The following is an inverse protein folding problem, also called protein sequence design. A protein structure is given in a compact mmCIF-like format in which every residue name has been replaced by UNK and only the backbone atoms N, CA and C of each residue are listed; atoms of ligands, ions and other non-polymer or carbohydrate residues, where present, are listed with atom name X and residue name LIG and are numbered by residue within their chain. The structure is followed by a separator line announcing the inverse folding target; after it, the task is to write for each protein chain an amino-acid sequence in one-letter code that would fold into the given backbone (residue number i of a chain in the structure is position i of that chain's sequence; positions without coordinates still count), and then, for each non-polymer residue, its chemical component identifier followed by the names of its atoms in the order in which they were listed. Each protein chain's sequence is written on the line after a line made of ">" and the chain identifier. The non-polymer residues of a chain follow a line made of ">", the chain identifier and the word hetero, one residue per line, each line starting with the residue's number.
data_IF_825258650612
#
_entry.id   IF_825258650612
#
_cell.length_a   1.000
_cell.length_b   1.000
_cell.length_c   1.000
_cell.angle_alpha   90.00
_cell.angle_beta   90.00
_cell.angle_gamma   90.00
#
_symmetry.space_group_name_H-M   'P 1'
#
loop_
_entity.id
_entity.type
_entity.pdbx_description
1 polymer ?
#
# COMPACT_ATOMS: atom_id res chain seq x y z
N UNK A 1 -15.18 -16.97 -5.41
CA UNK A 1 -13.76 -17.32 -4.49
C UNK A 1 -13.03 -16.21 -4.13
N UNK A 2 -11.75 -16.45 -3.93
CA UNK A 2 -10.96 -15.05 -3.71
C UNK A 2 -10.94 -14.40 -5.29
N UNK A 3 -10.40 -13.07 -5.59
CA UNK A 3 -10.52 -12.57 -6.74
C UNK A 3 -9.05 -12.14 -6.71
N UNK A 4 -8.67 -12.41 -7.13
CA UNK A 4 -7.09 -13.20 -7.48
C UNK A 4 -6.95 -11.92 -9.08
N UNK A 5 -6.41 -10.94 -9.07
CA UNK A 5 -5.88 -10.20 -10.32
C UNK A 5 -4.83 -10.37 -11.00
N UNK A 6 -3.46 -11.14 -10.22
CA UNK A 6 -2.49 -11.51 -10.80
C UNK A 6 -1.22 -11.98 -9.77
N UNK A 7 -0.21 -12.82 -10.50
CA UNK A 7 0.71 -13.01 -9.39
C UNK A 7 2.19 -13.00 -10.45
N UNK A 8 3.11 -12.73 -9.61
CA UNK A 8 4.68 -12.42 -9.98
C UNK A 8 5.34 -13.02 -9.43
N UNK A 9 6.67 -13.11 -9.96
CA UNK A 9 7.80 -13.39 -9.29
C UNK A 9 8.07 -11.88 -9.01
N UNK A 10 9.01 -12.06 -8.11
CA UNK A 10 9.88 -10.68 -7.01
C UNK A 10 11.55 -10.58 -7.82
N UNK A 11 12.02 -9.42 -7.13
CA UNK A 11 13.01 -9.01 -7.51
C UNK A 11 14.17 -10.15 -6.62
N UNK A 12 13.90 -10.78 -5.22
CA UNK A 12 14.74 -11.54 -4.62
C UNK A 12 14.72 -12.80 -4.79
N UNK A 13 15.60 -13.75 -4.76
CA UNK A 13 15.51 -15.58 -5.24
C UNK A 13 14.47 -15.79 -4.15
N UNK A 14 13.45 -16.31 -4.77
CA UNK A 14 12.20 -16.90 -4.20
C UNK A 14 11.25 -16.32 -3.22
N UNK A 15 11.11 -14.33 -3.54
CA UNK A 15 10.47 -13.97 -3.25
C UNK A 15 8.99 -13.90 -4.93
N UNK A 16 7.80 -13.66 -4.10
CA UNK A 16 6.91 -13.83 -5.00
C UNK A 16 5.51 -13.03 -4.35
N UNK A 17 4.99 -12.46 -5.57
CA UNK A 17 3.60 -11.39 -5.27
C UNK A 17 2.32 -11.97 -6.04
N UNK A 18 1.25 -11.84 -5.05
CA UNK A 18 0.02 -11.85 -5.81
C UNK A 18 -1.03 -10.91 -5.02
N UNK A 19 -1.90 -10.35 -6.03
CA UNK A 19 -2.62 -9.32 -6.17
C UNK A 19 -4.05 -10.18 -5.87
N UNK A 20 -4.63 -8.79 -4.95
CA UNK A 20 -6.32 -9.60 -4.62
C UNK A 20 -7.36 -7.67 -5.12
N UNK A 21 -7.97 -7.95 -5.87
CA UNK A 21 -9.10 -6.47 -5.64
C UNK A 21 -10.01 -7.37 -5.00
N UNK A 22 -10.47 -5.85 -4.48
CA UNK A 22 -11.76 -6.23 -3.67
C UNK A 22 -12.34 -4.91 -3.49
N UNK A 23 -14.01 -4.93 -3.29
CA UNK A 23 -14.56 -3.58 -3.56
C UNK A 23 -15.35 -3.15 -2.37
N UNK A 24 -14.39 -2.57 -1.23
CA UNK A 24 -14.37 -2.61 0.30
C UNK A 24 -13.31 -2.80 1.18
N UNK A 25 -13.21 -1.91 1.99
CA UNK A 25 -12.19 -2.07 3.12
C UNK A 25 -12.18 -3.95 3.98
N UNK A 26 -13.28 -4.14 4.21
CA UNK A 26 -13.90 -5.41 4.91
C UNK A 26 -13.45 -6.72 3.99
N UNK A 27 -14.06 -6.71 2.73
CA UNK A 27 -13.94 -7.77 1.73
C UNK A 27 -12.21 -7.59 1.17
N UNK A 28 -11.46 -6.52 1.16
CA UNK A 28 -10.13 -6.91 1.47
C UNK A 28 -9.06 -7.38 2.21
N UNK A 29 -10.02 -6.93 3.58
CA UNK A 29 -9.04 -7.52 4.65
C UNK A 29 -9.68 -9.23 4.91
N UNK A 30 -10.81 -9.48 4.43
CA UNK A 30 -11.04 -11.11 4.60
C UNK A 30 -10.43 -11.60 3.60
N UNK A 31 -10.56 -11.45 2.06
CA UNK A 31 -9.40 -11.84 1.22
C UNK A 31 -8.55 -11.79 1.46
N UNK A 32 -7.45 -11.06 2.13
CA UNK A 32 -6.21 -11.36 2.08
C UNK A 32 -6.03 -12.13 2.84
N UNK A 33 -6.39 -12.12 4.35
CA UNK A 33 -6.35 -13.32 5.29
C UNK A 33 -6.62 -14.59 5.04
N UNK A 34 -7.54 -14.63 4.01
CA UNK A 34 -7.78 -16.12 3.41
C UNK A 34 -7.02 -16.92 2.56
N UNK A 35 -6.43 -15.78 1.84
CA UNK A 35 -5.58 -16.36 0.65
C UNK A 35 -4.25 -16.26 1.52
N UNK A 36 -3.70 -15.86 2.38
CA UNK A 36 -2.42 -15.78 2.95
C UNK A 36 -2.67 -17.38 3.81
N UNK A 37 -3.72 -17.75 4.54
CA UNK A 37 -3.70 -18.64 5.01
C UNK A 37 -3.71 -20.16 3.73
N UNK A 38 -4.84 -19.99 2.94
CA UNK A 38 -4.32 -20.73 1.87
C UNK A 38 -3.12 -21.25 1.01
N UNK A 39 -1.98 -19.73 0.91
CA UNK A 39 -0.74 -19.89 0.47
C UNK A 39 0.30 -20.58 1.83
N UNK A 40 0.11 -20.66 2.93
CA UNK A 40 1.11 -21.16 3.72
C UNK A 40 0.31 -22.64 4.10
N UNK A 41 -1.05 -23.01 3.77
CA UNK A 41 -1.54 -24.45 3.95
C UNK A 41 -0.79 -25.38 2.53
N UNK A 42 -0.69 -24.40 1.42
CA UNK A 42 -0.46 -24.73 0.01
C UNK A 42 1.13 -25.35 0.03
N UNK A 43 1.51 -24.31 0.44
CA UNK A 43 3.33 -24.37 0.88
C UNK A 43 3.35 -25.50 1.56
N UNK A 44 3.11 -25.75 2.79
CA UNK A 44 3.06 -26.97 3.56
C UNK A 44 3.32 -28.62 3.02
N UNK A 45 2.56 -28.76 2.24
CA UNK A 45 2.21 -30.00 0.87
C UNK A 45 3.45 -30.07 0.49
N UNK A 46 4.40 -28.93 0.20
CA UNK A 46 5.67 -29.09 -0.60
C UNK A 46 6.88 -28.72 0.57
N UNK A 47 6.83 -29.07 1.48
CA UNK A 47 7.69 -28.94 2.85
C UNK A 47 8.29 -27.60 2.61
N UNK A 48 7.42 -26.30 2.15
CA UNK A 48 7.92 -25.47 2.61
C UNK A 48 6.98 -24.43 3.75
N UNK A 49 7.62 -22.96 3.99
CA UNK A 49 7.17 -22.53 4.98
C UNK A 49 7.21 -20.71 4.43
N UNK A 50 6.01 -20.10 4.62
CA UNK A 50 6.18 -18.43 4.12
C UNK A 50 6.45 -17.78 5.07
N UNK A 51 7.24 -16.84 4.46
CA UNK A 51 8.48 -16.18 5.57
C UNK A 51 7.41 -14.33 5.26
N UNK A 52 6.23 -14.04 6.10
CA UNK A 52 5.86 -12.53 5.84
C UNK A 52 6.81 -11.78 6.11
N UNK A 53 7.87 -11.90 7.05
CA UNK A 53 8.69 -10.87 7.59
C UNK A 53 9.07 -10.02 6.43
N UNK A 54 9.28 -8.46 7.02
CA UNK A 54 9.54 -7.70 5.68
C UNK A 54 10.84 -7.15 5.06
N UNK A 55 11.85 -7.90 5.99
CA UNK A 55 13.17 -7.96 5.23
C UNK A 55 13.52 -9.26 5.84
N UNK A 56 13.68 -10.44 5.05
CA UNK A 56 13.80 -11.58 5.64
C UNK A 56 15.30 -12.01 5.33
N UNK A 57 15.76 -11.48 4.76
CA UNK A 57 17.47 -11.70 4.08
C UNK A 57 18.17 -10.22 4.59
N UNK A 58 18.65 -10.34 5.24
CA UNK A 58 19.68 -8.63 5.61
C UNK A 58 20.84 -8.38 4.49
N UNK A 59 20.99 -7.02 4.08
CA UNK A 59 21.89 -6.66 3.29
C UNK A 59 21.65 -5.83 2.28
N UNK A 60 21.93 -6.30 0.95
CA UNK A 60 21.48 -5.56 -0.12
C UNK A 60 20.72 -6.63 -1.32
N UNK A 61 19.48 -6.92 -0.54
CA UNK A 61 18.06 -7.69 -1.18
C UNK A 61 16.75 -6.68 -0.73
N UNK A 62 16.20 -6.74 -1.52
CA UNK A 62 14.60 -6.42 -1.58
C UNK A 62 14.09 -6.39 -0.30
N UNK A 63 13.44 -5.98 0.54
CA UNK A 63 12.34 -6.11 1.11
C UNK A 63 10.94 -6.78 1.08
N UNK A 64 9.97 -6.64 1.97
CA UNK A 64 8.93 -7.33 0.82
C UNK A 64 7.85 -6.20 1.57
N UNK A 65 6.99 -5.86 1.22
CA UNK A 65 5.54 -5.20 0.74
C UNK A 65 4.70 -5.21 0.72
N UNK A 66 3.62 -4.73 1.68
CA UNK A 66 1.67 -5.03 1.25
C UNK A 66 1.25 -3.93 0.45
N UNK A 67 1.57 -3.35 -0.53
CA UNK A 67 1.26 -2.13 -1.67
C UNK A 67 0.00 -2.04 -1.73
N UNK A 68 -0.71 -0.84 -1.15
CA UNK A 68 -2.29 -0.75 -0.76
C UNK A 68 -2.80 -0.19 -2.39
N UNK A 69 -3.49 -0.45 -2.99
CA UNK A 69 -3.54 0.11 -4.01
C UNK A 69 -5.20 0.75 -3.49
N UNK A 70 -5.80 1.95 -3.72
CA UNK A 70 -6.99 3.22 -3.03
C UNK A 70 -7.92 3.75 -4.14
N UNK A 71 -8.79 4.03 -3.74
CA UNK A 71 -10.05 4.89 -4.28
C UNK A 71 -10.83 5.21 -3.57
N UNK A 72 -11.82 6.16 -3.46
CA UNK A 72 -12.79 6.45 -3.53
C UNK A 72 -13.75 7.18 -4.51
N UNK A 73 -15.11 7.78 -4.50
CA UNK A 73 -15.68 8.25 -5.46
C UNK A 73 -14.98 9.57 -5.89
N UNK A 74 -14.84 10.41 -4.57
CA UNK A 74 -13.78 11.33 -4.86
C UNK A 74 -12.70 11.50 -6.31
N UNK A 75 -11.75 10.67 -5.77
CA UNK A 75 -10.69 10.50 -6.62
C UNK A 75 -11.02 9.48 -7.76
N UNK A 76 -11.93 8.83 -8.30
CA UNK A 76 -12.32 8.61 -9.33
C UNK A 76 -12.97 9.30 -10.70
N UNK A 77 -13.61 10.26 -10.07
CA UNK A 77 -14.39 11.52 -10.52
C UNK A 77 -13.66 12.84 -10.19
N UNK A 78 -12.35 12.73 -9.72
CA UNK A 78 -12.00 14.38 -9.53
C UNK A 78 -11.37 15.12 -10.52
N UNK A 79 -10.83 14.85 -11.54
CA UNK A 79 -10.76 14.92 -12.95
C UNK A 79 -9.92 16.30 -12.78
N UNK A 80 -8.92 16.60 -11.56
CA UNK A 80 -8.03 17.05 -10.93
C UNK A 80 -7.33 17.08 -10.46
N UNK A 81 -6.02 17.13 -10.54
CA UNK A 81 -4.36 17.52 -9.85
C UNK A 81 -4.72 17.68 -8.45
N UNK A 82 -5.14 19.05 -8.41
CA UNK A 82 -5.21 19.54 -7.00
C UNK A 82 -5.43 18.97 -6.35
N UNK A 83 -7.08 17.89 -6.29
CA UNK A 83 -7.20 17.10 -5.65
C UNK A 83 -6.78 16.17 -4.90
N UNK A 84 -5.97 15.59 -6.30
CA UNK A 84 -4.63 14.40 -5.54
C UNK A 84 -4.11 14.68 -5.11
N UNK A 85 -3.40 16.15 -4.92
CA UNK A 85 -2.18 16.85 -4.28
C UNK A 85 -2.71 16.67 -3.00
N UNK A 86 -4.08 17.49 -3.03
CA UNK A 86 -4.57 17.27 -1.47
C UNK A 86 -4.78 16.08 -0.58
N UNK A 87 -5.30 15.54 -1.34
CA UNK A 87 -5.39 13.97 -0.59
C UNK A 87 -4.28 13.39 -0.70
N UNK A 88 -3.09 12.98 -1.57
CA UNK A 88 -1.79 13.04 -1.22
C UNK A 88 -1.08 14.07 0.12
N UNK A 89 -1.07 14.58 -0.01
CA UNK A 89 -0.75 15.77 0.86
C UNK A 89 -1.14 15.63 2.61
N UNK A 90 -2.43 14.99 2.83
CA UNK A 90 -2.97 15.01 4.07
C UNK A 90 -2.56 13.44 4.69
N UNK A 91 -1.82 12.34 4.03
CA UNK A 91 -0.97 11.68 4.89
C UNK A 91 0.26 11.69 5.26
N UNK A 92 0.87 13.15 4.36
CA UNK A 92 2.43 13.32 4.96
C UNK A 92 1.85 14.84 5.94
N UNK A 93 0.68 15.35 6.12
CA UNK A 93 0.41 16.46 6.69
C UNK A 93 1.52 17.05 7.94
N UNK A 94 1.35 16.11 9.14
CA UNK A 94 2.65 16.18 9.93
C UNK A 94 3.51 14.89 10.60
N UNK A 95 4.13 15.21 11.25
CA UNK A 95 5.14 14.31 11.69
C UNK A 95 3.90 12.92 12.54
N UNK A 96 2.99 13.16 12.94
CA UNK A 96 2.10 12.21 13.82
C UNK A 96 1.04 11.75 12.60
N UNK A 97 0.54 12.29 11.79
CA UNK A 97 0.36 11.48 10.33
C UNK A 97 0.91 10.48 9.92
N UNK A 98 2.27 10.53 9.88
CA UNK A 98 3.44 9.90 8.93
C UNK A 98 3.19 8.53 10.40
N UNK A 99 3.60 8.78 11.51
CA UNK A 99 3.39 7.96 12.49
C UNK A 99 2.32 6.99 12.77
N UNK A 100 1.15 7.46 12.55
CA UNK A 100 0.13 6.91 12.90
C UNK A 100 -0.35 5.93 11.99
N UNK A 101 0.73 6.45 10.59
CA UNK A 101 0.45 5.65 9.26
C UNK A 101 1.79 4.34 9.73
N UNK A 102 2.60 4.60 10.40
CA UNK A 102 3.67 3.38 10.21
C UNK A 102 3.51 2.82 11.64
N UNK A 103 2.74 3.01 12.71
CA UNK A 103 2.57 1.91 13.66
C UNK A 103 1.44 0.81 13.38
N UNK A 104 0.72 0.77 12.01
CA UNK A 104 0.16 0.18 12.00
C UNK A 104 0.32 -0.30 10.64
N UNK A 105 1.41 -0.31 10.00
CA UNK A 105 1.90 -0.88 8.53
C UNK A 105 2.82 -2.30 8.62
N UNK A 106 3.31 -2.74 9.61
CA UNK A 106 3.49 -3.73 10.34
C UNK A 106 4.74 -3.91 10.95
N UNK A 107 5.01 -4.38 11.80
CA UNK A 107 6.37 -4.62 12.74
C UNK A 107 7.57 -4.42 11.51
N UNK A 108 8.93 -4.02 12.37
CA UNK A 108 9.93 -3.84 11.80
C UNK A 108 10.71 -3.09 10.56
N UNK A 109 9.29 -2.48 9.86
CA UNK A 109 8.94 -1.92 8.77
C UNK A 109 10.43 -0.92 8.55
N UNK A 110 11.47 -0.17 10.02
CA UNK A 110 12.08 1.08 9.81
C UNK A 110 13.54 -0.29 8.84
N UNK A 111 13.68 -1.48 8.48
CA UNK A 111 14.37 -2.29 8.21
C UNK A 111 14.36 -2.53 6.25
N UNK A 112 12.83 -2.14 6.36
CA UNK A 112 11.99 -2.26 5.05
C UNK A 112 12.23 -0.63 4.28
N UNK A 113 11.97 0.53 5.03
CA UNK A 113 11.79 1.65 4.39
C UNK A 113 12.97 2.54 5.08
N UNK A 114 13.92 2.29 4.25
CA UNK A 114 15.63 3.05 4.39
C UNK A 114 15.51 4.00 3.27
N UNK A 115 14.72 4.63 2.32
CA UNK A 115 15.01 5.15 1.29
C UNK A 115 15.70 4.40 -0.08
N UNK A 116 16.46 3.40 0.34
CA UNK A 116 16.81 2.25 -0.65
C UNK A 116 15.78 1.31 -1.18
N UNK A 117 16.10 0.76 -2.64
CA UNK A 117 15.61 -0.34 -3.30
C UNK A 117 13.81 -0.20 -3.21
N UNK A 118 13.35 1.18 -3.87
CA UNK A 118 12.17 1.22 -4.28
C UNK A 118 10.95 1.94 -3.36
N UNK A 119 11.71 2.30 -1.81
CA UNK A 119 11.12 2.66 -1.07
C UNK A 119 11.08 4.03 -0.55
N UNK A 120 10.69 4.46 0.28
CA UNK A 120 10.70 5.92 1.30
C UNK A 120 11.37 5.85 2.92
N UNK A 121 12.64 6.57 3.02
CA UNK A 121 12.99 6.24 4.25
C UNK A 121 11.91 6.85 5.55
N UNK A 122 11.53 5.72 6.68
CA UNK A 122 10.32 5.53 7.43
C UNK A 122 9.69 7.03 8.29
N UNK A 123 10.81 8.01 8.22
CA UNK A 123 10.47 9.13 8.89
C UNK A 123 9.94 10.17 7.66
N UNK A 124 10.31 10.28 6.49
CA UNK A 124 10.17 11.02 5.75
C UNK A 124 8.72 10.50 4.71
N UNK A 125 7.79 11.51 4.45
CA UNK A 125 6.71 11.55 3.43
C UNK A 125 7.28 12.13 1.91
N UNK A 126 6.80 11.19 0.74
CA UNK A 126 6.45 12.36 -0.57
C UNK A 126 5.53 11.32 -1.68
N UNK A 127 5.46 12.22 -2.21
CA UNK A 127 4.35 11.06 -3.25
C UNK A 127 4.71 12.15 -5.00
N UNK A 128 4.26 11.36 -5.82
CA UNK A 128 5.28 11.23 -7.03
C UNK A 128 4.51 10.41 -8.31
N UNK A 129 4.36 11.15 -9.55
CA UNK A 129 3.56 10.61 -10.43
C UNK A 129 4.58 9.16 -10.75
N UNK A 130 3.90 8.25 -11.31
CA UNK A 130 5.26 6.88 -11.25
C UNK A 130 6.23 6.90 -10.55
N UNK A 131 6.71 7.42 -9.23
CA UNK A 131 7.63 7.48 -8.45
C UNK A 131 7.63 5.94 -7.32
N UNK A 132 8.66 5.24 -8.00
CA UNK A 132 8.28 3.76 -7.26
C UNK A 132 9.03 4.11 -5.81
N UNK A 133 10.28 5.17 -5.59
CA UNK A 133 10.97 5.72 -4.39
C UNK A 133 9.77 6.69 -3.41
N UNK A 134 8.51 6.65 -3.58
CA UNK A 134 7.61 7.81 -2.87
C UNK A 134 6.93 6.83 -1.74
N UNK A 135 6.19 7.68 -1.00
CA UNK A 135 5.71 6.94 0.22
C UNK A 135 4.10 6.49 -0.83
N UNK A 136 3.64 7.42 -1.26
CA UNK A 136 2.64 7.43 -2.17
C UNK A 136 2.51 7.43 -3.87
N UNK A 137 2.37 6.11 -4.51
CA UNK A 137 2.69 6.49 -5.82
C UNK A 137 1.43 6.59 -6.57
N UNK A 138 1.10 7.67 -7.12
CA UNK A 138 0.71 8.74 -8.29
C UNK A 138 0.35 7.34 -9.62
N UNK A 139 -0.30 6.37 -10.13
CA UNK A 139 0.00 5.66 -10.84
C UNK A 139 -0.11 6.69 -12.34
N UNK A 140 0.16 6.44 -13.40
CA UNK A 140 0.55 7.09 -15.36
C UNK A 140 -0.72 7.02 -15.74
N UNK A 141 -1.36 5.79 -15.29
CA UNK A 141 -3.03 5.59 -15.98
C UNK A 141 -4.34 6.63 -15.33
N UNK A 142 -3.67 7.11 -14.07
CA UNK A 142 -4.24 7.61 -13.45
C UNK A 142 -4.13 9.51 -14.09
N UNK A 143 -3.63 9.45 -14.44
CA UNK A 143 -2.87 11.35 -15.29
C UNK A 143 -3.67 11.23 -16.77
N UNK A 144 -3.62 9.84 -16.89
CA UNK A 144 -3.50 9.61 -18.40
C UNK A 144 -5.38 9.57 -18.74
N UNK A 145 -6.00 9.29 -17.60
CA UNK A 145 -7.37 8.98 -17.48
C UNK A 145 -8.02 10.66 -17.08
N UNK A 146 -7.02 11.62 -17.49
CA UNK A 146 -7.59 13.02 -16.63
C UNK A 146 -7.62 13.17 -15.59
N UNK A 147 -6.76 12.70 -15.00
CA UNK A 147 -7.04 12.90 -12.97
C UNK A 147 -8.26 11.72 -12.62
N UNK A 148 -8.26 10.51 -13.01
CA UNK A 148 -9.52 9.61 -12.80
C UNK A 148 -8.93 8.25 -12.51
N UNK A 149 -8.44 8.17 -11.15
CA UNK A 149 -8.16 6.49 -10.93
C UNK A 149 -7.82 6.26 -9.81
N UNK A 150 -6.63 5.55 -8.68
CA UNK A 150 -6.21 5.42 -7.88
C UNK A 150 -5.02 5.62 -7.08
N UNK A 151 -4.46 5.64 -6.01
CA UNK A 151 -3.54 5.55 -5.35
C UNK A 151 -3.04 4.51 -4.55
N UNK A 152 -1.63 4.58 -4.83
CA UNK A 152 -0.57 3.48 -4.19
C UNK A 152 -0.46 3.83 -3.02
N UNK A 153 -0.09 3.34 -1.96
CA UNK A 153 0.18 3.50 -0.64
C UNK A 153 1.52 2.45 -0.73
N UNK A 154 3.04 2.37 -1.27
CA UNK A 154 4.01 1.81 -0.97
C UNK A 154 4.38 1.25 0.53
N UNK A 155 3.83 1.97 1.45
CA UNK A 155 3.86 1.65 2.62
C UNK A 155 4.36 0.84 4.17
N UNK A 156 2.62 0.08 4.05
CA UNK A 156 2.62 -1.32 4.37
C UNK A 156 3.30 -2.59 3.97
N UNK A 157 3.81 -3.21 5.12
CA UNK A 157 4.68 -4.29 5.07
C UNK A 157 4.18 -5.33 4.48
N UNK A 158 5.05 -6.65 3.90
CA UNK A 158 4.29 -7.93 3.81
C UNK A 158 3.68 -8.60 5.13
N UNK A 159 3.92 -8.32 6.21
CA UNK A 159 3.61 -8.84 7.44
C UNK A 159 2.13 -7.92 8.20
N UNK A 160 1.73 -6.65 7.47
CA UNK A 160 0.75 -5.86 8.46
C UNK A 160 -0.16 -6.46 8.07
N UNK A 161 -1.22 -6.30 8.87
CA UNK A 161 -2.24 -6.42 9.32
C UNK A 161 -3.53 -5.62 8.03
N UNK A 162 -3.88 -6.31 7.09
CA UNK A 162 -4.88 -5.67 6.29
C UNK A 162 -6.05 -4.69 6.75
N UNK A 163 -6.78 -4.81 7.90
CA UNK A 163 -7.78 -4.07 7.93
C UNK A 163 -7.18 -2.90 9.00
N UNK A 164 -6.15 -3.01 9.83
CA UNK A 164 -5.44 -1.98 10.42
C UNK A 164 -5.05 -0.83 9.03
N UNK A 165 -4.35 -1.36 8.65
CA UNK A 165 -3.94 -0.57 7.07
C UNK A 165 -5.38 0.19 6.28
N UNK A 166 -6.10 -0.37 6.20
CA UNK A 166 -7.36 0.09 5.07
C UNK A 166 -8.21 0.77 6.17
N UNK A 167 -8.40 0.39 7.60
CA UNK A 167 -9.02 1.62 8.63
C UNK A 167 -8.23 2.88 8.54
N UNK A 168 -6.67 2.84 8.44
CA UNK A 168 -6.14 4.34 8.33
C UNK A 168 -5.82 4.93 7.37
N UNK A 169 -6.09 4.20 6.15
CA UNK A 169 -6.02 4.75 4.63
C UNK A 169 -7.42 5.30 4.42
N UNK A 170 -8.11 4.76 4.81
CA UNK A 170 -9.89 5.53 4.77
C UNK A 170 -10.05 6.63 5.64
N UNK A 171 -9.53 6.66 7.15
CA UNK A 171 -9.58 7.29 7.91
C UNK A 171 -8.71 9.10 7.78
N UNK A 172 -7.57 8.67 7.09
CA UNK A 172 -7.24 10.10 6.24
C UNK A 172 -8.06 10.67 5.15
N UNK A 173 -8.01 9.75 4.24
CA UNK A 173 -8.77 9.67 2.92
C UNK A 173 -10.33 10.35 3.47
N UNK A 174 -10.85 10.07 4.36
CA UNK A 174 -12.25 10.27 4.58
C UNK A 174 -11.99 12.08 5.10
N UNK A 175 -11.05 12.34 5.86
CA UNK A 175 -10.64 13.40 6.23
C UNK A 175 -10.20 14.76 5.52
N UNK A 176 -9.25 14.36 4.54
CA UNK A 176 -8.85 14.98 3.09
C UNK A 176 -10.24 15.27 2.66
N UNK A 177 -11.01 14.11 1.84
CA UNK A 177 -12.37 14.71 1.24
C UNK A 177 -13.20 15.81 1.84
N UNK A 178 -13.59 15.64 3.02
CA UNK A 178 -14.31 16.59 3.55
C UNK A 178 -13.33 18.07 3.83
N UNK A 179 -12.08 17.77 4.15
CA UNK A 179 -11.66 19.22 3.69
C UNK A 179 -11.92 20.01 2.10
N UNK A 180 -11.88 18.82 1.17
CA UNK A 180 -12.40 19.43 -0.15
C UNK A 180 -13.36 20.10 -0.35
N UNK A 181 -14.63 19.26 -0.22
CA UNK A 181 -15.95 19.76 -0.46
C UNK A 181 -16.41 20.51 0.31
N UNK A 182 -15.75 21.13 1.82
CA UNK A 182 -16.18 22.64 2.42
C UNK A 182 -15.39 23.82 1.30
N UNK A 183 -13.95 23.54 0.68
CA UNK A 183 -13.43 24.56 0.44
C UNK A 183 -13.82 24.65 -1.54
N UNK A 184 -14.97 24.18 -2.09
CA UNK A 184 -15.56 24.02 -3.15
C UNK A 184 -17.23 24.64 -3.29
#
# INVERSE_FOLDING_TARGET
>A
GLNVEGINAEVATGQWEFQIFAKGAQDAGDQIWVARYLLERTAEKYGLGINWHCKPVSGDWNGSGMHANFSNSLLRNAGSKEIYDKVCSAFGASPEVIKAHIDVYGADNHLRLTGLHETQSIDKFSYGISDRGASIRIPVVTVENGWKGYLEDRRPNSAADPYKVAARIIKTVKKAAAAVTVAS
#
